data_IF_784724807616
#
_entry.id   IF_784724807616
#
_cell.length_a   1.000
_cell.length_b   1.000
_cell.length_c   1.000
_cell.angle_alpha   90.00
_cell.angle_beta   90.00
_cell.angle_gamma   90.00
#
_symmetry.space_group_name_H-M   'P 1'
#
loop_
_entity.id
_entity.type
_entity.pdbx_description
1 polymer ?
#
# COMPACT_ATOMS: atom_id res chain seq x y z
N UNK A 1 10.98 7.73 -18.82
CA UNK A 1 10.60 6.67 -17.43
C UNK A 1 8.87 6.85 -17.45
N UNK A 2 7.72 5.58 -18.07
CA UNK A 2 6.96 5.67 -17.89
C UNK A 2 6.27 4.99 -16.39
N UNK A 3 5.96 5.59 -15.39
CA UNK A 3 5.43 5.46 -14.34
C UNK A 3 3.77 5.36 -14.17
N UNK A 4 3.34 4.11 -13.14
CA UNK A 4 2.03 4.35 -13.22
C UNK A 4 1.99 4.32 -11.40
N UNK A 5 0.82 5.32 -10.90
CA UNK A 5 0.56 5.23 -9.51
C UNK A 5 -0.54 5.29 -8.75
N UNK A 6 -0.51 4.70 -7.99
CA UNK A 6 -2.12 4.64 -7.26
C UNK A 6 -1.79 5.10 -5.75
N UNK A 7 -2.98 5.90 -5.01
CA UNK A 7 -3.13 6.08 -3.66
C UNK A 7 -4.47 5.54 -3.40
N UNK A 8 -4.44 5.67 -2.23
CA UNK A 8 -5.36 5.63 -1.18
C UNK A 8 -5.61 6.11 -0.02
N UNK A 9 -6.23 6.44 0.75
CA UNK A 9 -6.92 6.83 2.13
C UNK A 9 -7.69 6.12 2.85
N UNK A 10 -7.31 5.16 4.14
CA UNK A 10 -7.93 4.85 4.90
C UNK A 10 -7.86 4.89 6.23
N UNK A 11 -7.64 4.04 7.22
CA UNK A 11 -7.47 3.88 8.51
C UNK A 11 -6.39 3.00 8.94
N UNK A 12 -5.49 3.48 10.03
CA UNK A 12 -4.38 2.57 10.21
C UNK A 12 -4.47 1.70 11.62
N UNK A 13 -5.89 1.13 12.06
CA UNK A 13 -6.54 0.57 12.86
C UNK A 13 -8.02 0.35 12.53
N UNK A 14 -8.56 -0.67 13.33
CA UNK A 14 -9.77 -1.41 12.89
C UNK A 14 -10.74 -1.52 14.05
N UNK A 15 -11.38 -1.25 14.22
CA UNK A 15 -12.78 -0.29 14.04
C UNK A 15 -11.94 1.12 14.03
N UNK A 16 -12.64 2.23 12.95
CA UNK A 16 -12.00 3.58 13.04
C UNK A 16 -12.32 4.23 14.44
N UNK A 17 -13.58 3.88 15.37
CA UNK A 17 -13.96 4.43 16.53
C UNK A 17 -13.34 4.13 17.36
N UNK A 18 -11.31 3.01 17.00
CA UNK A 18 -11.19 3.04 17.97
C UNK A 18 -10.44 3.97 18.69
N UNK A 19 -9.95 4.39 19.48
CA UNK A 19 -9.24 5.60 20.29
C UNK A 19 -7.53 5.49 19.72
N UNK A 20 -7.12 6.39 19.15
CA UNK A 20 -5.96 6.84 18.67
C UNK A 20 -5.62 5.82 17.31
N UNK A 21 -7.06 6.01 16.77
CA UNK A 21 -7.00 5.81 15.08
C UNK A 21 -6.60 7.09 14.45
N UNK A 22 -6.03 7.14 13.47
CA UNK A 22 -5.20 7.52 12.39
C UNK A 22 -5.75 7.39 10.80
N UNK A 23 -6.04 8.77 10.44
CA UNK A 23 -5.93 8.67 9.07
C UNK A 23 -4.82 8.15 8.67
N UNK A 24 -4.28 7.45 7.33
CA UNK A 24 -3.69 6.59 6.81
C UNK A 24 -2.70 6.35 5.39
N UNK A 25 -2.32 7.21 4.12
CA UNK A 25 -2.72 7.30 2.83
C UNK A 25 -1.14 6.98 2.55
N UNK A 26 -1.55 5.72 2.10
CA UNK A 26 -0.40 4.87 0.82
C UNK A 26 -0.49 5.62 -0.16
N UNK A 27 0.79 5.98 -1.19
CA UNK A 27 1.22 5.82 -2.30
C UNK A 27 2.45 5.30 -2.86
N UNK A 28 1.71 4.41 -3.74
CA UNK A 28 2.42 3.61 -4.62
C UNK A 28 3.00 3.86 -5.95
N UNK A 29 4.33 3.75 -6.43
CA UNK A 29 4.95 4.48 -7.75
C UNK A 29 5.59 3.33 -8.38
N UNK A 30 4.87 2.80 -8.98
CA UNK A 30 5.39 1.75 -10.09
C UNK A 30 6.01 1.71 -11.67
N UNK A 31 6.65 0.84 -12.06
CA UNK A 31 7.04 0.71 -13.40
C UNK A 31 6.60 0.45 -14.21
N UNK A 32 5.62 1.19 -15.36
CA UNK A 32 5.10 0.99 -15.98
C UNK A 32 4.83 -0.17 -17.19
N UNK A 33 6.28 -0.82 -17.52
CA UNK A 33 6.54 -1.71 -18.29
C UNK A 33 6.62 -3.39 -17.30
N UNK A 34 6.77 -2.89 -16.61
CA UNK A 34 6.94 -4.70 -16.24
C UNK A 34 6.29 -4.47 -14.36
N UNK A 35 5.49 -3.33 -13.86
CA UNK A 35 4.89 -3.41 -12.84
C UNK A 35 5.56 -3.84 -11.34
N UNK A 36 7.27 -3.21 -11.41
CA UNK A 36 7.72 -3.38 -9.70
C UNK A 36 7.92 -2.42 -9.55
N UNK A 37 7.85 -2.36 -7.91
CA UNK A 37 7.90 -1.85 -7.10
C UNK A 37 8.76 -0.43 -6.95
N UNK A 38 8.48 0.33 -7.59
CA UNK A 38 10.11 1.46 -7.45
C UNK A 38 9.87 2.61 -6.43
N UNK A 39 8.91 3.06 -5.86
CA UNK A 39 8.73 3.55 -4.86
C UNK A 39 7.74 3.99 -3.53
N UNK A 40 7.18 4.40 -2.97
CA UNK A 40 6.02 4.60 -2.54
C UNK A 40 6.28 5.82 -1.28
N UNK A 41 5.12 6.32 -0.87
CA UNK A 41 5.10 7.45 0.06
C UNK A 41 4.04 6.84 1.12
N UNK A 42 3.95 7.35 2.24
CA UNK A 42 3.22 6.85 3.34
C UNK A 42 2.88 7.94 4.30
N UNK A 43 1.63 8.51 4.85
CA UNK A 43 1.18 9.69 6.03
C UNK A 43 0.41 9.43 6.44
N UNK A 44 0.53 9.65 8.07
CA UNK A 44 -0.47 9.28 8.87
C UNK A 44 0.11 9.58 10.44
N UNK A 45 -0.55 8.68 11.20
CA UNK A 45 -0.43 8.67 12.93
C UNK A 45 1.11 7.01 12.43
N UNK A 46 1.24 7.05 13.98
CA UNK A 46 2.74 6.41 14.10
C UNK A 46 3.43 5.05 13.10
N UNK A 47 2.12 4.64 12.57
CA UNK A 47 2.18 3.36 11.94
C UNK A 47 2.74 3.35 10.89
N UNK A 48 3.39 4.67 9.93
CA UNK A 48 4.04 5.00 9.21
C UNK A 48 4.85 4.87 9.16
N UNK A 49 5.58 4.68 10.22
CA UNK A 49 7.29 3.82 10.22
C UNK A 49 7.29 2.62 9.91
N UNK A 50 6.50 1.74 10.21
CA UNK A 50 6.65 0.30 9.82
C UNK A 50 6.08 -0.23 8.31
N UNK A 51 5.43 1.48 7.88
CA UNK A 51 5.02 0.99 6.35
C UNK A 51 5.97 1.69 5.91
N UNK A 52 6.59 2.43 6.19
CA UNK A 52 7.89 3.04 5.34
C UNK A 52 8.90 1.77 4.97
N UNK A 53 9.26 1.05 6.09
CA UNK A 53 10.61 0.00 6.34
C UNK A 53 9.83 -0.99 5.49
N UNK A 54 8.40 -1.00 5.33
CA UNK A 54 7.91 -1.58 4.46
C UNK A 54 7.98 -1.87 3.01
N UNK A 55 7.76 -0.76 2.67
CA UNK A 55 8.14 0.09 1.50
C UNK A 55 9.31 -0.36 0.75
N UNK A 56 10.40 0.12 1.47
CA UNK A 56 11.61 -0.28 1.46
C UNK A 56 11.79 -1.75 1.15
N UNK A 57 11.52 -2.34 1.81
CA UNK A 57 12.08 -4.01 2.09
C UNK A 57 10.92 -4.45 0.30
N UNK A 58 10.15 -4.17 -0.17
CA UNK A 58 9.38 -4.30 -1.42
C UNK A 58 9.92 -4.07 -2.37
N UNK A 59 10.73 -2.38 -2.29
CA UNK A 59 11.82 -2.05 -3.04
C UNK A 59 12.93 -2.54 -3.20
N UNK A 60 13.63 -3.01 -2.34
CA UNK A 60 14.75 -3.89 -2.42
C UNK A 60 14.91 -5.15 -2.61
N UNK A 61 13.46 -5.97 -2.80
CA UNK A 61 13.87 -6.98 -3.14
C UNK A 61 12.65 -7.57 -4.54
N UNK A 62 12.88 -6.07 -5.56
CA UNK A 62 12.12 -5.98 -6.81
C UNK A 62 10.59 -6.47 -6.49
N UNK A 63 9.71 -6.55 -5.38
CA UNK A 63 8.73 -7.19 -5.86
C UNK A 63 7.40 -6.44 -6.77
N UNK A 64 6.83 -7.23 -7.56
CA UNK A 64 5.96 -6.62 -8.22
C UNK A 64 4.54 -6.66 -7.82
N UNK A 65 3.80 -5.52 -8.45
CA UNK A 65 2.48 -5.15 -7.52
C UNK A 65 1.45 -6.41 -7.85
N UNK A 66 1.69 -7.33 -8.47
CA UNK A 66 1.30 -8.58 -8.33
C UNK A 66 0.84 -9.88 -7.48
N UNK A 67 2.47 -9.34 -7.07
CA UNK A 67 2.76 -10.40 -5.90
C UNK A 67 2.54 -9.69 -4.54
N UNK A 68 2.78 -8.43 -4.63
CA UNK A 68 1.91 -7.86 -2.87
C UNK A 68 0.46 -7.72 -2.98
N UNK A 69 0.02 -8.13 -4.28
CA UNK A 69 -1.92 -8.52 -3.94
C UNK A 69 -2.13 -9.48 -3.86
N UNK A 70 -0.87 -10.40 -3.87
CA UNK A 70 -1.26 -12.20 -3.31
C UNK A 70 -0.43 -12.16 -2.06
N UNK A 71 -0.11 -11.49 -1.37
CA UNK A 71 1.12 -11.47 -0.22
C UNK A 71 0.49 -11.53 0.76
N UNK A 72 1.16 -13.00 1.67
CA UNK A 72 0.23 -13.22 2.61
C UNK A 72 0.76 -12.15 4.13
N UNK A 73 -0.37 -11.20 4.44
CA UNK A 73 -0.18 -10.22 5.25
C UNK A 73 -1.74 -10.24 6.09
N UNK A 74 -1.35 -10.59 7.48
CA UNK A 74 -2.36 -10.51 8.69
C UNK A 74 -2.40 -9.15 8.63
N UNK A 75 -3.96 -8.81 9.10
CA UNK A 75 -4.10 -7.80 9.62
C UNK A 75 -4.75 -7.78 10.83
N UNK A 76 -4.53 -6.82 12.11
CA UNK A 76 -4.60 -6.77 13.71
C UNK A 76 -5.20 -5.66 13.68
N UNK A 77 -6.58 -5.83 14.61
CA UNK A 77 -7.35 -4.03 15.27
C UNK A 77 -6.97 -3.32 15.34
N UNK A 78 -5.93 -3.33 16.25
CA UNK A 78 -5.03 -2.80 17.00
C UNK A 78 -3.96 -1.91 16.37
N UNK A 79 -3.30 -2.77 15.11
CA UNK A 79 -2.26 -2.16 14.79
C UNK A 79 -2.29 -2.11 13.20
N UNK A 80 -3.48 -2.32 11.85
CA UNK A 80 -3.58 -1.98 11.24
C UNK A 80 -5.08 -2.01 11.00
N UNK A 81 -4.98 -1.26 9.57
CA UNK A 81 -6.94 -1.04 9.09
C UNK A 81 -7.32 -2.57 8.91
N UNK A 82 -8.71 -2.24 8.47
CA UNK A 82 -9.48 -3.64 8.19
C UNK A 82 -8.64 -4.13 6.80
N UNK A 83 -8.51 -5.82 6.56
CA UNK A 83 -7.96 -6.42 5.37
C UNK A 83 -9.01 -6.08 4.32
N UNK A 84 -10.08 -5.51 4.21
CA UNK A 84 -10.88 -5.10 3.16
C UNK A 84 -11.13 -3.62 2.61
N UNK A 85 -9.57 -3.16 3.40
CA UNK A 85 -9.79 -1.31 3.45
C UNK A 85 -7.97 -0.70 3.87
N UNK A 86 -7.12 -1.99 3.88
CA UNK A 86 -6.23 -1.45 4.35
C UNK A 86 -5.12 -0.53 3.30
N UNK A 87 -4.35 0.60 3.52
CA UNK A 87 -3.90 1.11 2.49
C UNK A 87 -3.13 0.63 1.48
N UNK A 88 -2.30 0.16 2.04
CA UNK A 88 -1.16 -0.41 1.21
C UNK A 88 -1.79 -0.99 -0.16
N UNK A 89 -2.58 -2.27 0.66
CA UNK A 89 -3.39 -3.27 -0.65
C UNK A 89 -3.94 -2.43 -1.46
N UNK A 90 -5.17 -1.42 -1.01
CA UNK A 90 -5.56 -0.50 -1.63
C UNK A 90 -5.43 0.03 -2.36
N UNK A 91 -4.15 0.57 -2.64
CA UNK A 91 -2.95 1.45 -3.33
C UNK A 91 -2.37 0.39 -4.45
N UNK A 92 -1.99 -0.48 -4.17
CA UNK A 92 -1.81 -1.56 -5.03
C UNK A 92 -2.71 -1.99 -6.11
N UNK A 93 -3.96 -2.31 -5.73
CA UNK A 93 -5.04 -3.17 -6.38
C UNK A 93 -5.44 -1.78 -7.13
N UNK A 94 -5.24 -0.25 -6.77
CA UNK A 94 -5.45 0.93 -8.16
C UNK A 94 -4.23 1.04 -9.00
N UNK A 95 -3.01 0.50 -9.11
CA UNK A 95 -1.60 0.48 -9.47
C UNK A 95 -2.38 -0.70 -10.58
N UNK A 96 -2.99 -1.79 -10.17
CA UNK A 96 -2.99 -2.87 -10.83
C UNK A 96 -4.51 -3.08 -12.03
N UNK A 97 -5.45 -1.99 -11.65
CA UNK A 97 -6.03 -1.65 -12.60
C UNK A 97 -5.64 -0.59 -13.43
N UNK A 98 -5.39 0.30 -13.40
CA UNK A 98 -4.30 1.42 -14.23
C UNK A 98 -3.16 0.50 -15.64
N UNK A 99 -2.83 -0.35 -14.87
CA UNK A 99 -1.28 -1.24 -15.53
C UNK A 99 -2.38 -2.12 -16.57
N UNK A 100 -3.63 -2.61 -16.17
CA UNK A 100 -4.69 -3.06 -17.28
C UNK A 100 -4.77 -2.77 -18.09
N UNK A 101 -5.40 -1.18 -18.03
CA UNK A 101 -5.83 -0.08 -18.86
C UNK A 101 -4.92 0.51 -19.45
N UNK A 102 -4.07 -0.28 -19.56
CA UNK A 102 -2.92 0.45 -20.84
C UNK A 102 -2.12 -0.43 -21.29
N UNK A 103 -2.70 -1.76 -21.14
CA UNK A 103 -2.17 -3.26 -21.90
C UNK A 103 -2.94 -3.15 -23.06
#
# INVERSE_FOLDING_TARGET
FDVVVGSFTGIDKHPGTLEGTHEQTVKLIVAGDCGMIIGGEVFGGVSVGELTNTLGFLIQNHVNVKTLLTAQIGTHPMLTGSHARYPLIKAAEIVAQKLKCKA
#
